data_IF_871707564184
#
_entry.id   IF_871707564184
#
_cell.length_a   1.000
_cell.length_b   1.000
_cell.length_c   1.000
_cell.angle_alpha   90.00
_cell.angle_beta   90.00
_cell.angle_gamma   90.00
#
_symmetry.space_group_name_H-M   'P 1'
#
loop_
_entity.id
_entity.type
_entity.pdbx_description
1 polymer ?
#
# COMPACT_ATOMS: atom_id res chain seq x y z
N UNK A 1 -31.95 25.27 -0.93
CA UNK A 1 -32.48 25.81 -2.19
C UNK A 1 -31.38 26.28 -3.31
N UNK A 2 -30.63 24.99 -3.81
CA UNK A 2 -29.60 24.84 -4.58
C UNK A 2 -29.90 25.06 -6.31
N UNK A 3 -29.75 26.24 -6.81
CA UNK A 3 -29.86 26.54 -7.96
C UNK A 3 -28.57 26.20 -9.02
N UNK A 4 -28.46 25.10 -9.98
CA UNK A 4 -27.23 24.53 -10.76
C UNK A 4 -27.99 24.69 -12.26
N UNK A 5 -27.36 25.60 -12.84
CA UNK A 5 -27.24 26.60 -13.86
C UNK A 5 -26.63 25.13 -14.55
N UNK A 6 -27.22 24.83 -15.97
CA UNK A 6 -26.68 24.03 -17.08
C UNK A 6 -26.67 25.14 -18.33
N UNK A 7 -25.47 25.26 -18.91
CA UNK A 7 -25.28 25.67 -19.93
C UNK A 7 -25.40 25.09 -21.40
N UNK A 8 -26.19 25.21 -22.14
CA UNK A 8 -26.50 24.51 -24.05
C UNK A 8 -25.55 25.49 -24.37
N UNK A 9 -24.80 24.39 -25.71
CA UNK A 9 -23.81 24.73 -26.75
C UNK A 9 -24.22 25.77 -27.40
N UNK A 10 -25.27 26.60 -27.42
CA UNK A 10 -25.78 27.62 -28.02
C UNK A 10 -26.42 28.94 -27.14
N UNK A 11 -25.95 29.71 -26.08
CA UNK A 11 -25.63 30.72 -25.96
C UNK A 11 -27.19 31.47 -25.19
N UNK A 12 -27.98 30.90 -25.41
CA UNK A 12 -29.78 31.08 -25.07
C UNK A 12 -30.46 30.54 -23.85
N UNK A 13 -30.14 31.71 -22.63
CA UNK A 13 -30.69 31.70 -21.61
C UNK A 13 -32.12 30.67 -21.54
N UNK A 14 -32.30 29.38 -21.07
CA UNK A 14 -33.86 29.11 -21.42
C UNK A 14 -34.44 29.04 -19.95
N UNK A 15 -35.61 28.92 -20.19
CA UNK A 15 -36.34 29.66 -19.01
C UNK A 15 -36.01 29.00 -17.56
N UNK A 16 -36.19 29.50 -16.13
CA UNK A 16 -36.08 28.55 -15.03
C UNK A 16 -37.29 27.94 -14.45
N UNK A 17 -37.17 26.90 -15.14
CA UNK A 17 -38.21 25.62 -14.31
C UNK A 17 -37.32 25.45 -12.98
N UNK A 18 -38.24 25.23 -11.83
CA UNK A 18 -37.80 25.09 -10.36
C UNK A 18 -38.48 23.60 -10.41
N UNK A 19 -37.39 22.45 -10.73
CA UNK A 19 -37.60 20.97 -10.25
C UNK A 19 -37.60 20.50 -9.69
N UNK A 20 -39.06 20.53 -8.85
CA UNK A 20 -38.77 19.83 -7.27
C UNK A 20 -38.10 18.67 -7.45
N UNK A 21 -37.29 17.75 -6.13
CA UNK A 21 -36.57 17.27 -6.10
C UNK A 21 -36.86 16.04 -6.50
N UNK A 22 -37.76 15.51 -6.33
CA UNK A 22 -38.90 13.96 -7.05
C UNK A 22 -38.33 14.33 -8.88
N UNK A 23 -38.24 15.49 -9.22
CA UNK A 23 -38.12 15.56 -10.82
C UNK A 23 -36.81 15.51 -11.29
N UNK A 24 -35.99 16.05 -10.50
CA UNK A 24 -34.51 15.89 -11.13
C UNK A 24 -34.19 14.28 -10.72
N UNK A 25 -34.30 13.85 -9.39
CA UNK A 25 -34.09 12.29 -9.25
C UNK A 25 -34.68 11.29 -10.32
N UNK A 26 -35.84 11.60 -10.50
CA UNK A 26 -36.72 10.72 -11.87
C UNK A 26 -35.43 10.96 -13.19
N UNK A 27 -34.90 12.14 -13.63
CA UNK A 27 -34.37 12.41 -14.61
C UNK A 27 -33.02 11.81 -14.47
N UNK A 28 -32.47 12.24 -13.26
CA UNK A 28 -31.20 11.40 -13.29
C UNK A 28 -31.41 9.83 -13.25
N UNK A 29 -32.23 8.93 -12.64
CA UNK A 29 -32.74 7.99 -13.11
C UNK A 29 -32.88 7.13 -14.68
N UNK A 30 -33.04 7.91 -14.87
CA UNK A 30 -33.22 8.03 -16.68
C UNK A 30 -31.99 8.11 -17.55
N UNK A 31 -31.18 9.25 -17.13
CA UNK A 31 -30.05 9.59 -18.00
C UNK A 31 -28.97 8.51 -17.43
N UNK A 32 -28.03 8.51 -18.51
CA UNK A 32 -27.08 7.44 -18.75
C UNK A 32 -25.75 7.48 -17.99
N UNK A 33 -26.19 8.66 -16.98
CA UNK A 33 -25.35 9.73 -15.79
C UNK A 33 -25.50 9.05 -14.68
N UNK A 34 -26.27 8.39 -14.19
CA UNK A 34 -26.73 8.18 -12.78
C UNK A 34 -26.13 6.86 -12.22
N UNK A 35 -25.95 5.77 -13.09
CA UNK A 35 -24.65 5.09 -12.89
C UNK A 35 -23.32 5.67 -12.72
N UNK A 36 -22.90 6.49 -13.62
CA UNK A 36 -21.77 7.07 -13.36
C UNK A 36 -20.99 8.02 -11.89
N UNK A 37 -22.71 8.66 -11.49
CA UNK A 37 -22.54 9.15 -10.38
C UNK A 37 -22.88 8.79 -9.23
N UNK A 38 -23.63 7.27 -9.26
CA UNK A 38 -23.64 6.05 -8.56
C UNK A 38 -22.35 5.19 -8.17
N UNK A 39 -21.40 5.10 -9.47
CA UNK A 39 -19.79 5.30 -9.41
C UNK A 39 -19.07 5.72 -8.91
N UNK A 40 -19.26 7.49 -8.83
CA UNK A 40 -18.22 8.62 -7.97
C UNK A 40 -18.67 8.66 -6.77
N UNK A 41 -20.03 8.41 -6.59
CA UNK A 41 -20.94 8.33 -4.93
C UNK A 41 -20.54 7.35 -3.58
N UNK A 42 -20.04 5.66 -4.60
CA UNK A 42 -19.67 5.06 -3.86
C UNK A 42 -18.03 5.61 -2.93
N UNK A 43 -18.20 6.23 -1.74
CA UNK A 43 -17.63 7.11 -1.08
C UNK A 43 -16.84 6.06 -0.75
N UNK A 44 -15.51 6.00 -1.34
CA UNK A 44 -14.39 5.17 -1.14
C UNK A 44 -13.90 5.69 0.25
N UNK A 45 -14.45 4.87 1.39
CA UNK A 45 -14.21 4.74 2.63
C UNK A 45 -12.09 4.75 3.08
N UNK A 46 -11.74 5.85 3.23
CA UNK A 46 -10.29 5.67 3.41
C UNK A 46 -10.04 3.75 3.98
N UNK A 47 -9.13 3.28 4.21
CA UNK A 47 -9.22 1.60 4.88
C UNK A 47 -8.46 2.64 5.98
N UNK A 48 -9.19 2.27 7.54
CA UNK A 48 -8.80 1.97 8.51
C UNK A 48 -7.56 1.54 9.15
N UNK A 49 -6.26 2.04 9.72
CA UNK A 49 -4.99 2.09 10.08
C UNK A 49 -4.82 0.94 10.38
N UNK A 50 -5.54 0.39 11.49
CA UNK A 50 -5.51 -1.16 12.38
C UNK A 50 -5.62 -2.37 11.12
N UNK A 51 -6.51 -2.15 9.85
CA UNK A 51 -7.03 -3.03 9.03
C UNK A 51 -5.38 -3.31 7.88
N UNK A 52 -5.00 -2.04 7.75
CA UNK A 52 -3.79 -1.87 7.09
C UNK A 52 -2.41 -2.87 8.00
N UNK A 53 -2.56 -2.55 9.03
CA UNK A 53 -1.33 -3.12 9.93
C UNK A 53 -1.69 -4.40 9.57
N UNK A 54 -2.98 -5.01 9.94
CA UNK A 54 -3.35 -6.02 10.59
C UNK A 54 -3.13 -6.86 8.59
N UNK A 55 -2.71 -6.37 7.68
CA UNK A 55 -2.92 -7.08 6.28
C UNK A 55 -1.69 -7.26 6.08
N UNK A 56 -0.62 -5.91 6.54
CA UNK A 56 0.84 -6.04 6.56
C UNK A 56 1.74 -6.86 7.39
N UNK A 57 1.40 -7.01 8.40
CA UNK A 57 1.62 -8.39 9.07
C UNK A 57 1.05 -9.74 8.59
N UNK A 58 -0.04 -9.92 8.05
CA UNK A 58 -0.15 -11.49 7.36
C UNK A 58 0.50 -11.22 5.93
N UNK A 59 0.57 -10.15 5.24
CA UNK A 59 1.69 -10.53 3.84
C UNK A 59 3.39 -10.65 4.31
N UNK A 60 3.43 -10.11 5.38
CA UNK A 60 4.80 -10.51 6.01
C UNK A 60 5.21 -11.95 6.41
N UNK A 61 4.30 -12.89 6.88
CA UNK A 61 4.59 -14.14 7.21
C UNK A 61 4.48 -14.73 5.79
N UNK A 62 3.65 -13.95 4.78
CA UNK A 62 4.16 -15.18 3.55
C UNK A 62 5.03 -14.36 2.79
N UNK A 63 5.68 -13.08 2.85
CA UNK A 63 6.51 -12.44 2.25
C UNK A 63 7.86 -13.56 2.83
N UNK A 64 8.16 -13.71 4.08
CA UNK A 64 9.26 -14.69 5.12
C UNK A 64 9.14 -15.92 4.10
N UNK A 65 7.82 -16.86 3.95
CA UNK A 65 7.50 -18.25 3.17
C UNK A 65 8.54 -18.16 1.83
N UNK A 66 8.20 -17.18 1.16
CA UNK A 66 8.69 -16.76 -0.46
C UNK A 66 10.17 -16.68 -0.26
N UNK A 67 10.67 -15.79 0.41
CA UNK A 67 12.37 -15.57 0.95
C UNK A 67 13.10 -17.02 1.20
N UNK A 68 12.44 -17.35 2.26
CA UNK A 68 13.05 -19.17 2.43
C UNK A 68 13.04 -19.75 0.95
N UNK A 69 12.26 -19.78 0.68
CA UNK A 69 11.72 -20.69 -0.72
C UNK A 69 13.28 -20.03 -1.98
N UNK A 70 13.29 -18.48 -1.99
CA UNK A 70 14.12 -18.18 -3.08
C UNK A 70 15.83 -18.23 -2.22
N UNK A 71 15.59 -18.35 -1.31
CA UNK A 71 16.97 -18.96 -0.51
C UNK A 71 16.88 -20.22 -0.64
N UNK A 72 16.14 -21.57 -0.67
CA UNK A 72 16.10 -22.31 -0.97
C UNK A 72 16.78 -22.83 -2.39
N UNK A 73 16.15 -22.08 -3.80
CA UNK A 73 16.36 -22.13 -4.65
C UNK A 73 17.48 -21.38 -5.64
N UNK A 74 18.58 -20.54 -4.44
CA UNK A 74 19.78 -19.83 -4.63
C UNK A 74 20.78 -20.67 -4.28
N UNK A 75 20.54 -21.44 -2.78
CA UNK A 75 21.46 -22.44 -2.41
C UNK A 75 21.37 -23.30 -4.12
N UNK A 76 20.36 -24.24 -4.15
CA UNK A 76 20.54 -25.29 -5.09
C UNK A 76 21.28 -25.05 -6.48
N UNK A 77 20.69 -23.41 -7.02
CA UNK A 77 21.44 -23.25 -8.19
C UNK A 77 23.06 -23.04 -8.09
N UNK A 78 23.68 -22.35 -6.84
CA UNK A 78 24.44 -22.09 -6.41
C UNK A 78 26.03 -23.64 -5.89
N UNK A 79 24.92 -24.85 -6.19
CA UNK A 79 25.57 -25.55 -5.69
C UNK A 79 25.98 -26.09 -4.18
N UNK A 80 25.28 -25.49 -3.55
CA UNK A 80 24.96 -25.78 -2.36
C UNK A 80 26.25 -24.94 -1.79
N UNK A 81 26.96 -23.46 -2.47
CA UNK A 81 27.61 -22.49 -1.51
C UNK A 81 26.71 -21.36 -0.85
N UNK A 82 27.14 -21.85 0.58
CA UNK A 82 26.62 -20.97 1.33
C UNK A 82 26.84 -19.24 1.02
N UNK A 83 25.90 -18.43 1.07
CA UNK A 83 26.45 -16.68 1.33
C UNK A 83 26.56 -16.49 2.44
N UNK A 84 27.71 -15.43 2.93
CA UNK A 84 27.44 -14.75 3.98
C UNK A 84 26.53 -14.01 4.98
N UNK A 85 26.14 -14.27 5.76
CA UNK A 85 25.12 -12.69 6.20
C UNK A 85 25.67 -11.40 5.80
N UNK A 86 25.01 -10.66 5.04
CA UNK A 86 25.58 -9.34 4.52
C UNK A 86 26.06 -9.42 2.60
N UNK A 87 25.97 -10.95 2.53
CA UNK A 87 26.67 -10.42 1.39
C UNK A 87 25.83 -9.93 0.30
N UNK A 88 26.44 -8.77 -0.47
CA UNK A 88 25.57 -7.34 -1.27
C UNK A 88 24.45 -7.90 -1.98
N UNK A 89 24.88 -9.32 -3.17
CA UNK A 89 24.18 -9.74 -4.49
C UNK A 89 22.71 -10.72 -3.38
N UNK A 90 23.22 -11.34 -2.60
CA UNK A 90 21.96 -12.15 -1.93
C UNK A 90 21.08 -11.25 -1.46
N UNK A 91 21.42 -9.88 -0.70
CA UNK A 91 20.79 -8.91 -0.18
C UNK A 91 19.57 -8.40 -1.52
N UNK A 92 20.63 -7.91 -2.73
CA UNK A 92 20.08 -7.54 -3.99
C UNK A 92 19.29 -8.34 -4.21
N UNK A 93 19.41 -9.69 -4.64
CA UNK A 93 17.98 -10.87 -4.63
C UNK A 93 16.99 -11.02 -4.10
N UNK A 94 16.98 -10.67 -2.76
CA UNK A 94 15.95 -10.90 -1.69
C UNK A 94 15.28 -9.49 -1.99
N UNK A 95 15.65 -8.43 -2.04
CA UNK A 95 15.12 -7.77 -2.31
C UNK A 95 14.26 -7.17 -3.39
N UNK A 96 15.15 -7.81 -4.75
CA UNK A 96 14.07 -7.99 -6.09
C UNK A 96 13.37 -8.90 -5.81
N UNK A 97 13.26 -10.17 -5.07
CA UNK A 97 12.50 -11.00 -5.40
C UNK A 97 11.18 -10.08 -3.73
N UNK A 98 11.03 -9.97 -3.24
CA UNK A 98 10.28 -9.10 -2.52
C UNK A 98 9.52 -7.56 -3.50
N UNK A 99 10.30 -7.34 -3.70
CA UNK A 99 9.49 -6.53 -5.19
C UNK A 99 8.99 -7.32 -6.10
N UNK A 100 9.29 -7.92 -6.47
CA UNK A 100 8.64 -8.90 -7.48
C UNK A 100 7.28 -9.22 -7.15
N UNK A 101 7.36 -9.63 -5.81
CA UNK A 101 6.39 -10.29 -4.76
C UNK A 101 5.18 -9.06 -4.30
N UNK A 102 5.80 -7.93 -4.38
CA UNK A 102 4.32 -6.98 -3.80
C UNK A 102 3.92 -6.09 -5.27
N UNK A 103 5.35 -6.13 -5.72
CA UNK A 103 4.45 -5.47 -6.98
C UNK A 103 3.48 -6.04 -8.10
N UNK A 104 3.91 -7.77 -7.77
CA UNK A 104 2.67 -8.04 -9.26
C UNK A 104 1.03 -8.03 -8.31
N UNK A 105 1.08 -8.30 -7.54
CA UNK A 105 0.14 -8.39 -6.40
C UNK A 105 -0.80 -6.85 -6.56
N UNK A 106 0.05 -5.78 -6.33
CA UNK A 106 -0.25 -4.67 -6.55
C UNK A 106 -1.05 -4.20 -7.85
N UNK A 107 -0.21 -4.72 -9.17
CA UNK A 107 -0.36 -3.74 -10.55
C UNK A 107 -1.55 -4.70 -10.98
N UNK A 108 -1.69 -6.42 -10.58
CA UNK A 108 -2.25 -7.24 -11.37
C UNK A 108 -3.79 -7.13 -10.43
N UNK A 109 -3.93 -7.07 -9.69
CA UNK A 109 -5.39 -6.71 -8.67
C UNK A 109 -5.27 -5.60 -7.97
N UNK A 110 -4.20 -4.93 -7.60
CA UNK A 110 -4.39 -3.78 -6.31
C UNK A 110 -5.09 -4.67 -5.23
N UNK A 111 -4.46 -6.17 -5.20
CA UNK A 111 -4.65 -6.37 -3.84
C UNK A 111 -3.38 -7.71 -3.13
N UNK A 112 -2.74 -7.69 -1.99
CA UNK A 112 -2.09 -8.61 -1.71
C UNK A 112 -3.14 -9.84 -0.98
N UNK A 113 -2.71 -10.48 -0.45
CA UNK A 113 -3.07 -11.55 0.15
C UNK A 113 -4.06 -10.87 1.53
N UNK A 114 -2.84 -10.63 2.06
CA UNK A 114 -3.66 -9.86 3.70
C UNK A 114 -4.40 -8.89 3.23
N UNK A 115 -4.22 -7.94 2.31
CA UNK A 115 -5.16 -6.71 2.14
C UNK A 115 -6.87 -7.55 1.02
N UNK A 116 -6.41 -8.55 0.79
CA UNK A 116 -7.67 -9.36 0.44
C UNK A 116 -8.68 -10.10 1.82
N UNK A 117 -7.66 -10.47 2.92
CA UNK A 117 -8.23 -11.18 4.00
C UNK A 117 -9.21 -9.39 4.69
N UNK A 118 -8.59 -8.39 4.79
CA UNK A 118 -9.24 -6.80 5.00
C UNK A 118 -10.14 -6.80 4.35
N UNK A 119 -10.28 -6.98 2.95
CA UNK A 119 -11.18 -6.07 1.52
C UNK A 119 -10.50 -4.75 1.47
N UNK A 120 -9.12 -5.02 1.43
CA UNK A 120 -8.63 -3.57 1.13
C UNK A 120 -7.67 -3.50 -0.74
N UNK A 121 -7.59 -2.38 -0.86
CA UNK A 121 -7.52 -2.66 -2.28
C UNK A 121 -6.59 -0.97 -2.72
N UNK A 122 -5.42 -1.31 -3.44
CA UNK A 122 -4.14 0.05 -3.65
C UNK A 122 -4.82 -0.11 -5.21
N UNK A 123 -5.15 1.75 -5.33
CA UNK A 123 -5.61 2.50 -6.53
C UNK A 123 -4.39 3.51 -6.72
N UNK A 124 -4.70 4.02 -7.96
CA UNK A 124 -5.02 5.32 -8.26
C UNK A 124 -5.89 6.02 -7.73
N UNK A 125 -5.22 7.33 -7.49
CA UNK A 125 -6.55 8.31 -7.56
C UNK A 125 -7.56 8.58 -8.56
N UNK A 126 -7.61 8.33 -9.48
CA UNK A 126 -8.40 7.89 -10.42
C UNK A 126 -9.23 6.67 -10.56
N UNK A 127 -8.92 6.09 -9.78
CA UNK A 127 -9.34 4.74 -9.18
C UNK A 127 -9.10 3.75 -10.29
N UNK A 128 -8.27 3.78 -11.07
CA UNK A 128 -7.29 2.65 -11.95
C UNK A 128 -6.04 1.91 -11.46
N UNK A 129 -5.68 0.81 -12.34
CA UNK A 129 -4.86 -0.15 -11.15
C UNK A 129 -3.42 0.75 -11.20
N UNK A 130 -2.58 0.77 -10.26
CA UNK A 130 -0.95 1.37 -9.76
C UNK A 130 -0.22 0.63 -11.17
N UNK A 131 0.54 1.37 -11.53
CA UNK A 131 1.75 0.76 -12.33
C UNK A 131 3.12 0.46 -11.53
N UNK A 132 3.66 -0.21 -12.44
CA UNK A 132 5.20 -0.79 -11.74
C UNK A 132 6.05 0.25 -10.87
N UNK A 133 5.87 1.54 -11.58
CA UNK A 133 6.53 2.58 -11.23
C UNK A 133 6.04 2.89 -9.89
N UNK A 134 4.58 3.10 -9.67
CA UNK A 134 4.17 3.77 -8.44
C UNK A 134 4.39 2.07 -7.40
N UNK A 135 4.49 0.90 -7.59
CA UNK A 135 4.66 -0.13 -7.00
C UNK A 135 6.08 0.41 -6.40
N UNK A 136 7.16 0.30 -7.65
CA UNK A 136 8.65 0.42 -6.69
C UNK A 136 8.75 1.94 -5.67
N UNK A 137 8.15 2.63 -6.21
CA UNK A 137 7.86 3.84 -5.00
C UNK A 137 7.30 3.91 -3.80
N UNK A 138 6.06 2.74 -3.91
CA UNK A 138 5.73 2.25 -2.52
C UNK A 138 6.66 1.35 -1.92
N UNK A 139 7.16 0.64 -2.43
CA UNK A 139 8.25 -0.38 -2.02
C UNK A 139 9.20 0.28 -1.17
N UNK A 140 9.79 1.15 -2.02
CA UNK A 140 11.50 1.96 -1.57
C UNK A 140 10.87 2.39 -0.61
N UNK A 141 9.89 3.28 -0.62
CA UNK A 141 9.29 3.98 0.83
C UNK A 141 9.14 3.26 1.97
N UNK A 142 8.67 1.88 1.48
CA UNK A 142 8.44 1.04 3.22
C UNK A 142 9.87 0.55 3.25
N UNK A 143 10.55 0.42 2.58
CA UNK A 143 11.79 -0.27 3.22
C UNK A 143 12.56 0.14 4.16
N UNK A 144 12.72 1.85 4.39
CA UNK A 144 13.35 2.38 5.77
C UNK A 144 12.94 1.71 7.13
N UNK A 145 11.47 1.91 7.28
CA UNK A 145 10.80 1.27 8.49
C UNK A 145 10.87 -0.13 8.70
N UNK A 146 10.70 -0.79 7.75
CA UNK A 146 11.50 -2.25 7.54
C UNK A 146 12.76 -2.55 8.41
N UNK A 147 13.65 -1.60 7.87
CA UNK A 147 15.23 -1.80 8.32
C UNK A 147 15.56 -1.49 9.65
N UNK A 148 14.74 -0.11 10.11
CA UNK A 148 14.47 0.44 11.68
C UNK A 148 14.25 -0.98 12.54
N UNK A 149 12.88 -1.90 12.04
CA UNK A 149 11.94 -2.60 12.72
C UNK A 149 13.03 -4.09 13.03
N UNK A 150 13.32 -4.56 11.72
CA UNK A 150 14.54 -5.12 11.73
C UNK A 150 15.55 -5.19 12.60
N UNK A 151 16.61 -4.11 12.66
CA UNK A 151 17.52 -3.41 13.25
C UNK A 151 17.23 -3.78 15.06
N UNK A 152 15.83 -3.40 14.81
CA UNK A 152 15.44 -2.72 17.02
C UNK A 152 15.01 -4.93 17.44
N UNK A 153 14.34 -5.64 16.29
CA UNK A 153 14.49 -7.25 16.48
C UNK A 153 16.01 -7.82 16.68
N UNK A 154 16.20 -7.31 15.71
CA UNK A 154 17.89 -8.25 16.01
C UNK A 154 18.57 -7.90 17.06
N UNK A 155 18.37 -6.46 17.52
CA UNK A 155 19.25 -6.13 18.54
C UNK A 155 18.46 -6.77 20.04
N UNK A 156 17.14 -6.63 20.37
CA UNK A 156 16.18 -7.50 20.95
C UNK A 156 16.59 -8.89 20.99
N UNK A 157 17.58 -9.62 19.94
CA UNK A 157 17.26 -11.23 20.39
C UNK A 157 18.75 -10.91 20.26
N UNK A 158 19.66 -10.37 20.69
CA UNK A 158 21.24 -10.61 21.04
C UNK A 158 21.96 -11.28 19.73
N UNK A 159 21.32 -11.02 18.13
CA UNK A 159 21.83 -11.26 16.98
C UNK A 159 22.97 -10.45 16.69
N UNK A 160 24.06 -10.88 16.55
CA UNK A 160 25.88 -10.42 16.29
C UNK A 160 25.81 -10.00 15.39
N UNK A 161 25.60 -8.50 15.42
CA UNK A 161 25.63 -7.33 14.23
C UNK A 161 27.02 -6.72 14.00
N UNK A 162 28.04 -7.06 15.00
CA UNK A 162 29.25 -6.80 14.88
C UNK A 162 30.12 -6.64 13.79
N UNK A 163 29.56 -7.07 12.65
CA UNK A 163 30.33 -6.86 11.02
C UNK A 163 30.56 -5.49 10.38
N UNK A 164 29.87 -4.62 11.26
CA UNK A 164 29.97 -2.93 10.65
C UNK A 164 30.15 -1.91 12.07
N UNK A 165 31.34 -1.04 12.01
CA UNK A 165 31.70 -0.31 13.29
C UNK A 165 30.36 0.58 13.25
N UNK A 166 29.52 1.04 12.25
CA UNK A 166 28.54 1.63 12.39
C UNK A 166 27.66 0.99 13.21
N UNK A 167 27.40 -0.44 13.28
CA UNK A 167 26.03 -0.80 13.74
C UNK A 167 26.70 -1.18 15.24
N UNK A 168 27.80 -0.79 15.47
CA UNK A 168 28.43 -1.04 16.84
C UNK A 168 28.13 0.45 17.29
N UNK A 169 27.75 1.28 17.00
CA UNK A 169 27.55 2.97 17.56
C UNK A 169 25.97 2.71 17.90
N UNK A 170 24.75 2.13 17.19
CA UNK A 170 23.35 2.03 17.16
C UNK A 170 23.27 0.98 18.89
N UNK A 171 24.33 -0.32 18.63
CA UNK A 171 24.11 -1.11 20.11
C UNK A 171 24.15 -0.54 21.05
N UNK A 172 24.92 0.78 21.16
CA UNK A 172 25.01 1.93 22.68
C UNK A 172 23.69 2.36 23.31
N UNK A 173 22.50 2.39 22.20
CA UNK A 173 21.39 2.65 22.45
C UNK A 173 20.15 1.77 22.83
N UNK A 174 19.64 1.89 24.12
CA UNK A 174 18.89 0.79 24.10
C UNK A 174 17.79 0.11 22.94
N UNK A 175 18.10 -1.28 22.90
CA UNK A 175 17.34 -1.83 21.96
C UNK A 175 15.98 -1.43 22.16
N UNK A 176 15.10 -1.41 23.06
CA UNK A 176 13.59 -1.27 22.77
C UNK A 176 13.45 0.35 22.38
N UNK A 177 14.41 1.32 22.33
CA UNK A 177 14.05 2.56 21.58
C UNK A 177 14.41 2.19 19.97
N UNK A 178 14.96 1.38 19.66
CA UNK A 178 14.98 1.64 18.24
C UNK A 178 14.07 0.42 17.77
N UNK A 179 12.88 -0.69 18.65
CA UNK A 179 12.10 -1.22 18.37
C UNK A 179 11.26 -0.13 18.34
N UNK A 180 10.64 0.65 19.44
CA UNK A 180 9.79 1.89 19.32
C UNK A 180 9.73 2.65 18.03
N UNK A 181 10.94 3.15 17.64
CA UNK A 181 10.99 3.94 16.57
C UNK A 181 10.62 3.10 15.64
N UNK A 182 10.83 1.64 15.14
CA UNK A 182 10.97 1.23 14.07
C UNK A 182 9.08 0.49 14.54
N UNK A 183 8.50 0.63 15.08
CA UNK A 183 7.01 0.59 15.43
C UNK A 183 6.11 2.04 14.94
N UNK A 184 6.90 2.68 15.64
CA UNK A 184 5.83 4.26 15.28
C UNK A 184 6.35 4.68 13.92
N UNK A 185 7.37 4.07 13.37
CA UNK A 185 7.74 4.32 11.67
C UNK A 185 6.67 3.90 10.78
N UNK A 186 6.78 2.64 11.43
CA UNK A 186 5.60 1.57 10.38
C UNK A 186 4.16 1.87 10.41
N UNK A 187 3.99 2.78 11.69
CA UNK A 187 2.53 3.22 11.86
C UNK A 187 2.14 3.99 11.01
N UNK A 188 2.97 5.24 11.19
CA UNK A 188 3.52 6.23 10.45
C UNK A 188 3.30 5.86 8.92
N UNK A 189 3.81 4.75 8.22
CA UNK A 189 4.03 4.71 6.82
C UNK A 189 2.74 3.74 6.65
N UNK A 190 1.84 3.55 7.59
CA UNK A 190 0.33 2.72 7.37
C UNK A 190 -0.30 4.02 7.43
N UNK A 191 -0.59 5.30 7.74
CA UNK A 191 -1.34 6.22 8.06
C UNK A 191 -2.01 6.33 6.63
N UNK A 192 -3.55 6.28 6.76
CA UNK A 192 -4.55 6.95 5.71
C UNK A 192 -3.76 8.25 4.85
N UNK A 193 -3.85 8.05 3.77
CA UNK A 193 -3.41 9.12 3.09
C UNK A 193 -1.93 9.59 3.58
N UNK A 194 -1.24 9.06 4.01
CA UNK A 194 -0.26 9.71 4.87
C UNK A 194 1.14 9.93 3.13
N UNK A 195 2.49 10.09 4.19
CA UNK A 195 3.31 10.49 2.67
C UNK A 195 3.70 10.07 2.04
N UNK A 196 3.65 8.42 2.14
CA UNK A 196 3.63 7.33 0.78
C UNK A 196 2.94 6.72 0.09
N UNK A 197 1.21 7.22 0.37
CA UNK A 197 0.45 7.35 -0.26
C UNK A 197 0.44 8.39 -1.66
N UNK A 198 0.99 9.85 -0.22
CA UNK A 198 1.31 10.65 -2.06
C UNK A 198 2.29 10.78 -2.48
N UNK A 199 3.12 9.90 -2.04
CA UNK A 199 4.79 10.52 -2.47
C UNK A 199 4.77 8.99 -4.42
N UNK A 200 4.01 7.87 -3.82
CA UNK A 200 3.17 7.13 -4.51
C UNK A 200 2.12 7.61 -5.51
N UNK A 201 1.18 9.09 -5.32
CA UNK A 201 0.14 8.79 -6.03
C UNK A 201 -0.90 8.11 -6.09
N UNK A 202 -0.85 7.32 -5.08
CA UNK A 202 -1.91 5.87 -4.68
C UNK A 202 -2.79 5.99 -3.43
N UNK A 203 -3.40 5.63 -3.48
CA UNK A 203 -4.72 5.25 -1.84
C UNK A 203 -5.07 3.67 -2.08
N UNK A 204 -5.50 3.45 -0.70
CA UNK A 204 -5.91 2.54 0.24
C UNK A 204 -7.11 2.74 0.86
N UNK A 205 -8.01 1.62 -0.36
CA UNK A 205 -9.71 1.57 0.06
C UNK A 205 -9.75 1.06 0.71
N UNK A 206 -11.06 0.87 1.47
CA UNK A 206 -11.78 -0.63 1.80
C UNK A 206 -12.96 -0.65 0.65
N UNK A 207 -12.70 -1.96 0.09
CA UNK A 207 -13.98 -2.24 -0.45
C UNK A 207 -15.37 -2.71 0.35
N UNK A 208 -16.22 -2.15 -0.43
CA UNK A 208 -17.75 -2.54 0.04
C UNK A 208 -18.49 -3.57 -0.06
N UNK A 209 -19.17 -4.07 0.74
CA UNK A 209 -19.84 -5.32 0.83
C UNK A 209 -20.88 -5.32 -0.27
N UNK A 210 -20.83 -5.74 -1.41
CA UNK A 210 -21.83 -5.38 -2.64
C UNK A 210 -22.59 -7.23 -1.75
N UNK A 211 -23.47 -6.31 -1.55
CA UNK A 211 -25.08 -7.49 -0.82
C UNK A 211 -25.69 -7.83 -2.30
#
# INVERSE_FOLDING_TARGET
>A
MTIVLINNRHGKLCNKEILLPNQLTALLEHSKIAPMIQIASQSQVPATIIKRLLAVIYDSFLLIAVLFLAMAVMLLVSGGYQFQAGNPLMTVYLLVVSYVFFGWFWTHGGQTLGMRAWKLQVQQYNGEAITWRQAAIRFVTAVPAWIVLFLGIALAADIPLHAHPWLAQLSRLPEWLILIVGIVWLVLDQWPNGWRDKVSRTRIIKLSKNH
#
